data_IF_400636488055
#
_entry.id   IF_400636488055
#
_cell.length_a   1.000
_cell.length_b   1.000
_cell.length_c   1.000
_cell.angle_alpha   90.00
_cell.angle_beta   90.00
_cell.angle_gamma   90.00
#
_symmetry.space_group_name_H-M   'P 1'
#
loop_
_entity.id
_entity.type
_entity.pdbx_description
1 polymer ?
#
# COMPACT_ATOMS: atom_id res chain seq x y z
N UNK A 1 -48.26 48.11 46.45
CA UNK A 1 -47.09 48.38 45.05
C UNK A 1 -48.21 48.23 44.77
N UNK A 2 -47.97 49.69 43.58
CA UNK A 2 -48.57 50.09 42.47
C UNK A 2 -48.14 49.28 41.04
N UNK A 3 -49.26 48.80 40.28
CA UNK A 3 -49.52 48.13 38.94
C UNK A 3 -47.76 48.39 38.40
N UNK A 4 -48.18 49.78 38.29
CA UNK A 4 -46.71 50.78 37.56
C UNK A 4 -45.38 49.96 37.98
N UNK A 5 -45.35 50.20 39.29
CA UNK A 5 -44.23 49.60 39.78
C UNK A 5 -43.63 48.38 39.76
N UNK A 6 -44.82 47.27 39.16
CA UNK A 6 -44.62 45.48 38.78
C UNK A 6 -44.90 45.66 37.34
N UNK A 7 -44.82 46.80 36.46
CA UNK A 7 -44.78 46.62 34.85
C UNK A 7 -43.41 47.28 34.66
N UNK A 8 -42.55 48.14 34.96
CA UNK A 8 -41.34 48.02 35.54
C UNK A 8 -40.02 47.15 35.88
N UNK A 9 -40.17 46.28 36.69
CA UNK A 9 -39.72 45.58 37.32
C UNK A 9 -39.54 44.19 36.12
N UNK A 10 -40.46 43.72 35.98
CA UNK A 10 -40.90 42.84 34.51
C UNK A 10 -40.33 43.69 33.40
N UNK A 11 -40.55 44.13 32.87
CA UNK A 11 -39.75 45.75 31.70
C UNK A 11 -38.21 45.09 31.94
N UNK A 12 -37.65 45.65 33.00
CA UNK A 12 -36.76 45.44 33.36
C UNK A 12 -35.63 43.91 33.21
N UNK A 13 -36.69 43.62 34.02
CA UNK A 13 -36.23 41.72 33.99
C UNK A 13 -36.18 40.92 32.78
N UNK A 14 -37.05 41.21 31.74
CA UNK A 14 -37.06 41.15 30.52
C UNK A 14 -36.23 41.30 29.49
N UNK A 15 -35.90 42.79 29.60
CA UNK A 15 -34.87 43.57 29.15
C UNK A 15 -33.43 42.68 29.29
N UNK A 16 -33.43 42.61 30.64
CA UNK A 16 -31.90 41.69 30.87
C UNK A 16 -31.88 40.92 30.54
N UNK A 17 -32.94 39.85 30.19
CA UNK A 17 -33.01 38.23 29.80
C UNK A 17 -33.09 38.67 27.80
N UNK A 18 -33.42 39.51 27.38
CA UNK A 18 -32.83 39.78 26.30
C UNK A 18 -31.41 39.71 25.95
N UNK A 19 -30.79 40.52 26.49
CA UNK A 19 -29.45 41.15 26.47
C UNK A 19 -28.59 39.85 26.41
N UNK A 20 -28.80 38.62 27.59
CA UNK A 20 -27.89 37.61 27.72
C UNK A 20 -27.82 36.97 26.92
N UNK A 21 -28.62 36.42 25.94
CA UNK A 21 -28.51 34.81 25.19
C UNK A 21 -28.05 34.96 24.11
N UNK A 22 -28.09 36.07 23.33
CA UNK A 22 -27.81 35.90 21.75
C UNK A 22 -26.14 36.28 21.90
N UNK A 23 -25.59 37.18 22.31
CA UNK A 23 -23.69 36.79 22.59
C UNK A 23 -23.15 35.62 23.22
N UNK A 24 -23.67 35.38 24.35
CA UNK A 24 -23.23 34.24 24.75
C UNK A 24 -23.50 32.93 24.33
N UNK A 25 -24.88 32.86 23.11
CA UNK A 25 -24.60 31.49 22.43
C UNK A 25 -23.75 31.84 21.36
N UNK A 26 -23.37 32.74 20.52
CA UNK A 26 -22.42 33.07 20.02
C UNK A 26 -21.20 32.60 20.35
N UNK A 27 -20.85 32.77 21.52
CA UNK A 27 -19.46 32.39 21.90
C UNK A 27 -19.40 31.18 22.07
N UNK A 28 -20.60 30.42 22.77
CA UNK A 28 -20.44 29.05 23.00
C UNK A 28 -20.12 28.20 21.74
N UNK A 29 -21.09 28.77 20.28
CA UNK A 29 -21.13 28.33 19.14
C UNK A 29 -19.51 28.36 18.65
N UNK A 30 -18.92 29.68 19.25
CA UNK A 30 -17.48 29.61 18.35
C UNK A 30 -16.80 28.53 19.13
N UNK A 31 -17.09 28.68 20.42
CA UNK A 31 -15.96 27.50 21.39
C UNK A 31 -16.15 26.62 21.24
N UNK A 32 -17.68 26.08 20.24
CA UNK A 32 -17.61 24.57 20.15
C UNK A 32 -17.08 23.95 18.98
N UNK A 33 -17.43 25.56 17.58
CA UNK A 33 -16.68 25.09 16.48
C UNK A 33 -15.23 25.21 16.45
N UNK A 34 -14.85 25.72 17.09
CA UNK A 34 -13.02 25.48 17.51
C UNK A 34 -12.48 24.00 18.51
N UNK A 35 -13.59 23.85 19.02
CA UNK A 35 -13.45 22.46 19.72
C UNK A 35 -13.12 21.47 18.81
N UNK A 36 -14.28 21.55 17.96
CA UNK A 36 -15.11 20.63 17.04
C UNK A 36 -13.91 20.30 16.08
N UNK A 37 -12.43 21.63 15.53
CA UNK A 37 -12.03 21.79 14.72
C UNK A 37 -11.01 21.60 14.94
N UNK A 38 -10.11 21.66 16.55
CA UNK A 38 -9.57 20.57 17.00
C UNK A 38 -9.34 19.77 17.33
N UNK A 39 -10.72 18.67 17.46
CA UNK A 39 -11.04 16.87 17.57
C UNK A 39 -10.30 16.12 16.04
N UNK A 40 -11.27 17.41 15.08
CA UNK A 40 -11.01 16.93 13.78
C UNK A 40 -9.34 16.63 13.19
N UNK A 41 -8.93 17.72 13.65
CA UNK A 41 -7.15 17.49 14.12
C UNK A 41 -6.49 16.62 14.43
N UNK A 42 -6.78 16.44 15.95
CA UNK A 42 -6.49 15.24 16.37
C UNK A 42 -6.79 13.97 16.02
N UNK A 43 -8.17 13.80 15.38
CA UNK A 43 -8.70 12.18 14.62
C UNK A 43 -7.28 12.03 13.42
N UNK A 44 -7.47 13.23 12.66
CA UNK A 44 -6.85 13.07 11.15
C UNK A 44 -5.15 12.42 11.69
N UNK A 45 -4.27 13.55 12.69
CA UNK A 45 -3.21 13.16 13.22
C UNK A 45 -2.97 11.56 13.94
N UNK A 46 -4.48 11.01 14.81
CA UNK A 46 -3.95 9.86 15.28
C UNK A 46 -4.62 8.69 14.01
N UNK A 47 -5.22 9.01 12.81
CA UNK A 47 -5.21 7.91 11.77
C UNK A 47 -4.21 8.21 11.24
N UNK A 48 -3.37 9.09 11.17
CA UNK A 48 -2.00 9.39 10.23
C UNK A 48 -1.18 8.64 11.36
N UNK A 49 -0.79 8.13 12.62
CA UNK A 49 -0.29 7.63 13.45
C UNK A 49 -0.51 6.38 13.32
N UNK A 50 -1.76 6.20 13.10
CA UNK A 50 -1.94 4.66 12.68
C UNK A 50 -1.85 4.13 11.93
N UNK A 51 -1.96 4.86 10.82
CA UNK A 51 -2.15 4.53 9.33
C UNK A 51 -0.07 4.11 9.24
N UNK A 52 1.00 5.42 9.74
CA UNK A 52 2.13 4.65 9.38
C UNK A 52 2.74 3.53 10.70
N UNK A 53 2.14 3.17 11.93
CA UNK A 53 1.83 2.13 12.76
C UNK A 53 1.64 1.21 11.97
N UNK A 54 0.48 1.38 11.16
CA UNK A 54 0.04 -0.40 9.88
C UNK A 54 1.29 -0.42 9.01
N UNK A 55 1.55 0.86 8.12
CA UNK A 55 2.76 0.88 7.30
C UNK A 55 4.28 0.01 8.12
N UNK A 56 4.39 0.38 9.13
CA UNK A 56 5.51 -0.32 9.44
C UNK A 56 5.18 -1.83 10.23
N UNK A 57 4.06 -2.20 10.67
CA UNK A 57 3.52 -3.47 10.65
C UNK A 57 3.75 -4.31 9.37
N UNK A 58 2.85 -3.79 8.42
CA UNK A 58 2.30 -4.31 7.12
C UNK A 58 2.97 -4.56 5.97
N UNK A 59 4.76 -4.75 6.69
CA UNK A 59 5.41 -5.22 5.61
C UNK A 59 5.21 -6.54 4.78
N UNK A 60 4.18 -7.03 4.82
CA UNK A 60 3.99 -8.59 3.62
C UNK A 60 3.81 -7.93 2.76
N UNK A 61 4.91 -8.28 1.92
CA UNK A 61 4.96 -8.16 0.26
C UNK A 61 4.11 -8.98 -0.28
N UNK A 62 3.22 -8.96 -0.95
CA UNK A 62 2.18 -9.68 -1.85
C UNK A 62 1.92 -10.96 -2.14
N UNK A 63 0.86 -11.31 -3.14
CA UNK A 63 0.52 -12.97 -3.09
C UNK A 63 0.57 -13.49 -4.67
N UNK A 64 2.03 -14.48 -4.57
CA UNK A 64 2.53 -14.92 -5.69
C UNK A 64 1.81 -16.53 -6.42
N UNK A 65 1.25 -16.44 -7.46
CA UNK A 65 1.41 -17.70 -8.56
C UNK A 65 1.71 -17.93 -9.33
N UNK A 66 2.21 -18.59 -10.02
CA UNK A 66 2.95 -18.66 -11.25
C UNK A 66 2.25 -20.13 -12.41
N UNK A 67 1.87 -19.32 -13.55
CA UNK A 67 2.20 -19.75 -14.88
C UNK A 67 1.94 -18.81 -15.69
N UNK A 68 3.25 -18.46 -16.50
CA UNK A 68 3.11 -17.10 -17.35
C UNK A 68 3.29 -17.47 -18.77
N UNK A 69 1.73 -17.60 -19.12
CA UNK A 69 1.15 -17.59 -20.99
C UNK A 69 1.19 -16.12 -21.28
N UNK A 70 2.27 -16.16 -22.43
CA UNK A 70 2.75 -14.95 -22.70
C UNK A 70 2.23 -15.20 -24.07
N UNK A 71 1.10 -14.36 -24.53
CA UNK A 71 -0.32 -14.49 -25.91
C UNK A 71 0.46 -12.93 -25.92
N UNK A 72 0.96 -12.17 -26.99
CA UNK A 72 1.64 -11.18 -28.07
C UNK A 72 2.62 -10.97 -26.95
N UNK A 73 3.42 -9.19 -27.81
CA UNK A 73 5.04 -8.98 -27.53
C UNK A 73 4.79 -7.99 -26.52
N UNK A 74 3.66 -7.50 -25.70
CA UNK A 74 3.21 -6.64 -24.90
C UNK A 74 2.50 -6.80 -23.68
N UNK A 75 2.24 -7.87 -23.48
CA UNK A 75 1.21 -8.46 -21.69
C UNK A 75 1.23 -9.68 -21.76
N UNK A 76 1.15 -10.41 -21.02
CA UNK A 76 1.26 -11.73 -19.90
C UNK A 76 0.09 -12.15 -19.39
N UNK A 77 -0.30 -13.40 -19.30
CA UNK A 77 -1.18 -13.59 -18.45
C UNK A 77 -0.52 -14.99 -17.72
N UNK A 78 -0.72 -14.20 -15.94
CA UNK A 78 0.00 -15.18 -14.68
C UNK A 78 -1.21 -15.44 -14.51
N UNK A 79 -0.85 -17.25 -14.41
CA UNK A 79 -1.95 -18.05 -12.68
C UNK A 79 -1.21 -17.42 -11.49
N UNK A 80 -1.88 -16.59 -10.17
CA UNK A 80 -1.55 -16.70 -8.96
C UNK A 80 -2.03 -18.03 -8.00
N UNK A 81 -2.77 -18.64 -8.68
CA UNK A 81 -3.15 -19.58 -7.71
C UNK A 81 -4.74 -19.21 -7.77
N UNK A 82 -5.22 -18.21 -8.22
CA UNK A 82 -6.52 -18.08 -7.64
C UNK A 82 -7.99 -18.52 -8.68
N UNK A 83 -7.43 -19.58 -9.36
CA UNK A 83 -8.47 -19.78 -10.59
C UNK A 83 -8.76 -19.09 -11.74
N UNK A 84 -7.93 -17.70 -11.34
CA UNK A 84 -8.21 -17.12 -12.80
C UNK A 84 -6.73 -16.42 -13.68
N UNK A 85 -6.98 -16.26 -14.29
CA UNK A 85 -5.37 -15.77 -14.92
C UNK A 85 -5.81 -14.38 -14.96
N UNK A 86 -4.50 -13.49 -14.35
CA UNK A 86 -4.41 -11.87 -14.48
C UNK A 86 -4.00 -11.46 -15.58
N UNK A 87 -4.15 -10.35 -16.13
CA UNK A 87 -3.01 -9.70 -17.01
C UNK A 87 -2.48 -8.92 -16.50
N UNK A 88 -0.83 -8.98 -17.08
CA UNK A 88 0.14 -8.19 -16.44
C UNK A 88 0.87 -8.09 -17.37
N UNK A 89 1.02 -6.45 -17.72
CA UNK A 89 1.96 -5.79 -18.85
C UNK A 89 3.38 -5.61 -17.63
N UNK A 90 4.41 -5.80 -18.38
CA UNK A 90 5.59 -5.58 -18.01
C UNK A 90 6.26 -4.98 -19.74
N UNK A 91 7.52 -4.18 -18.87
CA UNK A 91 8.23 -3.27 -20.08
C UNK A 91 9.59 -4.27 -20.07
N UNK A 92 9.80 -5.87 -20.29
CA UNK A 92 10.85 -6.21 -20.73
C UNK A 92 11.35 -6.82 -21.76
N UNK A 93 10.32 -6.80 -22.69
CA UNK A 93 10.58 -7.23 -24.48
C UNK A 93 12.46 -6.95 -24.20
N UNK A 94 12.70 -6.18 -23.88
CA UNK A 94 14.22 -5.33 -24.67
C UNK A 94 15.23 -6.35 -23.64
N UNK A 95 15.07 -6.50 -22.37
CA UNK A 95 15.77 -7.33 -21.71
C UNK A 95 15.61 -8.77 -21.47
N UNK A 96 14.90 -9.29 -21.17
CA UNK A 96 14.59 -10.95 -21.44
C UNK A 96 13.63 -11.19 -22.69
N UNK A 97 14.10 -12.38 -22.77
CA UNK A 97 13.80 -13.11 -24.17
C UNK A 97 12.84 -13.73 -23.44
N UNK A 98 11.77 -14.10 -25.13
CA UNK A 98 10.36 -14.89 -24.92
C UNK A 98 10.63 -16.22 -24.41
N UNK A 99 11.82 -17.07 -24.81
CA UNK A 99 12.07 -18.41 -24.44
C UNK A 99 12.41 -18.31 -22.82
N UNK A 100 13.19 -17.42 -22.54
CA UNK A 100 13.62 -17.36 -20.71
C UNK A 100 12.05 -17.14 -20.11
N UNK A 101 10.82 -16.36 -20.77
CA UNK A 101 9.77 -15.84 -20.12
C UNK A 101 8.99 -16.74 -19.85
N UNK A 102 9.13 -18.03 -20.82
CA UNK A 102 7.70 -19.05 -20.69
C UNK A 102 8.17 -20.05 -19.96
N UNK A 103 7.28 -20.37 -18.94
CA UNK A 103 7.06 -20.59 -17.80
C UNK A 103 8.30 -20.73 -16.47
N UNK A 104 8.55 -19.31 -16.07
CA UNK A 104 9.23 -18.88 -15.19
C UNK A 104 8.22 -18.56 -13.92
N UNK A 105 8.75 -18.84 -12.68
CA UNK A 105 8.08 -18.12 -11.03
C UNK A 105 9.08 -17.17 -11.03
N UNK A 106 7.98 -15.93 -11.10
CA UNK A 106 8.39 -14.46 -10.74
C UNK A 106 7.28 -14.24 -9.47
N UNK A 107 8.03 -12.94 -9.22
CA UNK A 107 7.49 -12.49 -8.08
C UNK A 107 6.56 -11.07 -8.35
N UNK A 108 5.40 -11.57 -8.10
CA UNK A 108 4.38 -10.11 -8.28
C UNK A 108 3.06 -9.57 -7.61
N UNK A 109 3.55 -8.32 -7.77
CA UNK A 109 2.29 -7.68 -6.76
C UNK A 109 1.02 -7.08 -7.34
N UNK A 110 0.49 -7.69 -6.72
CA UNK A 110 -1.35 -8.19 -7.14
C UNK A 110 -2.16 -6.87 -6.54
N UNK A 111 -1.47 -6.22 -5.46
CA UNK A 111 -2.37 -5.32 -4.08
C UNK A 111 -2.16 -4.26 -4.47
N UNK A 112 -1.73 -3.54 -5.95
CA UNK A 112 -1.74 -2.50 -6.56
C UNK A 112 -3.30 -2.45 -7.45
N UNK A 113 -3.50 -1.26 -8.08
CA UNK A 113 -4.44 -0.48 -7.95
C UNK A 113 -4.32 -1.16 -9.63
N UNK A 114 -5.43 -1.92 -10.56
CA UNK A 114 -4.93 -1.71 -11.72
C UNK A 114 -5.01 -0.56 -12.68
N UNK A 115 -3.80 -0.45 -13.42
CA UNK A 115 -3.51 0.56 -14.22
C UNK A 115 -3.70 0.25 -15.91
N UNK A 116 -4.08 0.96 -16.37
CA UNK A 116 -4.45 0.52 -18.16
C UNK A 116 -3.28 1.49 -18.68
N UNK A 117 -2.70 0.75 -19.49
CA UNK A 117 -1.48 0.53 -20.07
C UNK A 117 -1.91 0.36 -21.76
N UNK A 118 -1.27 1.45 -22.39
CA UNK A 118 -1.71 1.08 -23.81
C UNK A 118 -3.01 0.44 -24.32
N UNK A 119 -4.01 1.10 -23.27
CA UNK A 119 -5.40 -0.07 -23.95
C UNK A 119 -5.90 -1.27 -22.99
N UNK A 120 -4.72 -1.49 -22.74
CA UNK A 120 -4.69 -3.35 -21.61
C UNK A 120 -4.77 -2.77 -19.84
N UNK A 121 -5.51 -3.67 -19.30
CA UNK A 121 -5.36 -3.30 -18.38
C UNK A 121 -4.37 -4.30 -16.98
N UNK A 122 -3.12 -3.86 -16.71
CA UNK A 122 -2.59 -4.68 -16.14
C UNK A 122 -2.95 -4.64 -14.52
N UNK A 123 -3.25 -5.73 -13.79
CA UNK A 123 -3.73 -6.12 -12.76
C UNK A 123 -2.43 -6.47 -11.43
N UNK A 124 -1.41 -6.30 -12.10
CA UNK A 124 0.15 -6.59 -11.09
C UNK A 124 1.47 -5.79 -11.87
N UNK A 125 1.88 -6.44 -11.24
CA UNK A 125 4.04 -5.40 -11.52
C UNK A 125 4.27 -6.97 -11.08
N UNK A 126 5.46 -7.08 -12.36
CA UNK A 126 6.21 -8.46 -11.77
C UNK A 126 7.59 -7.53 -11.46
N UNK A 127 8.16 -8.11 -10.15
CA UNK A 127 9.28 -7.41 -9.62
C UNK A 127 10.50 -8.03 -10.48
N UNK A 128 11.10 -6.99 -10.42
CA UNK A 128 12.82 -7.02 -11.26
C UNK A 128 14.31 -6.49 -10.87
N UNK A 129 14.88 -6.84 -10.69
CA UNK A 129 16.17 -6.20 -10.07
C UNK A 129 16.44 -5.45 -11.20
N UNK A 130 17.15 -3.96 -10.84
CA UNK A 130 17.64 -3.11 -11.78
C UNK A 130 18.98 -2.67 -11.60
N UNK A 131 19.94 -3.01 -12.11
CA UNK A 131 21.37 -2.83 -11.90
C UNK A 131 21.38 -1.20 -12.70
N UNK A 132 22.78 -0.75 -12.09
CA UNK A 132 23.03 0.59 -12.98
C UNK A 132 23.17 0.70 -13.60
N UNK A 133 23.89 -0.32 -14.87
CA UNK A 133 24.14 -0.54 -16.38
C UNK A 133 22.90 -0.74 -17.26
N UNK A 134 21.56 -0.51 -16.48
CA UNK A 134 20.14 -0.43 -17.09
C UNK A 134 19.93 -2.12 -17.28
N UNK A 135 20.66 -3.15 -16.91
CA UNK A 135 20.11 -4.08 -16.81
C UNK A 135 18.90 -4.70 -15.92
N UNK A 136 18.10 -4.90 -16.46
CA UNK A 136 16.57 -5.37 -15.67
C UNK A 136 16.43 -6.79 -15.75
N UNK A 137 16.58 -7.64 -14.76
CA UNK A 137 16.41 -8.96 -14.41
C UNK A 137 15.21 -9.50 -13.86
N UNK A 138 13.90 -10.55 -14.06
CA UNK A 138 12.87 -10.72 -13.46
C UNK A 138 13.49 -11.22 -11.55
N UNK A 139 12.84 -11.27 -10.86
CA UNK A 139 13.77 -12.16 -9.48
C UNK A 139 12.74 -13.66 -9.80
N UNK A 140 13.85 -14.55 -9.36
CA UNK A 140 13.63 -15.88 -9.47
C UNK A 140 13.60 -16.55 -8.30
N UNK A 141 12.39 -17.68 -7.74
CA UNK A 141 12.65 -18.58 -6.92
C UNK A 141 12.85 -19.49 -7.06
N UNK A 142 13.70 -19.97 -6.07
CA UNK A 142 14.86 -21.33 -6.27
C UNK A 142 14.49 -22.00 -4.54
N UNK A 143 13.72 -22.79 -5.10
CA UNK A 143 13.02 -24.10 -3.42
C UNK A 143 13.65 -25.50 -3.94
N UNK A 144 14.01 -26.57 -3.07
CA UNK A 144 14.34 -27.73 -2.90
C UNK A 144 13.17 -28.75 -3.07
N UNK A 145 12.04 -27.71 -3.00
CA UNK A 145 10.43 -28.60 -2.89
C UNK A 145 9.57 -27.87 -3.86
N UNK A 146 8.69 -28.49 -4.23
CA UNK A 146 7.57 -28.18 -5.23
C UNK A 146 6.87 -26.64 -4.63
N UNK A 147 7.19 -25.94 -5.12
CA UNK A 147 6.60 -24.89 -4.89
C UNK A 147 4.57 -24.72 -5.27
N UNK A 148 3.97 -23.95 -4.37
CA UNK A 148 2.59 -23.88 -4.28
C UNK A 148 2.42 -22.44 -5.15
N UNK A 149 1.45 -22.72 -5.75
CA UNK A 149 0.96 -21.42 -6.50
C UNK A 149 0.52 -20.69 -5.45
N UNK A 150 -0.03 -19.33 -5.90
CA UNK A 150 -0.94 -18.66 -4.50
C UNK A 150 -0.23 -18.56 -3.36
N UNK A 151 1.29 -19.00 -3.02
CA UNK A 151 2.32 -18.61 -1.88
C UNK A 151 2.41 -17.13 -1.54
N UNK A 152 2.48 -16.33 -0.24
CA UNK A 152 3.06 -15.29 0.13
C UNK A 152 4.64 -14.57 0.34
N UNK A 153 4.98 -13.67 -0.06
CA UNK A 153 6.10 -13.37 0.30
C UNK A 153 5.94 -12.58 1.61
N UNK A 154 7.11 -12.75 2.44
CA UNK A 154 6.94 -11.67 3.90
C UNK A 154 8.28 -11.98 3.96
N UNK A 155 8.69 -10.60 5.03
CA UNK A 155 10.10 -10.02 5.60
C UNK A 155 9.86 -10.73 6.77
N UNK A 156 10.82 -11.66 7.56
CA UNK A 156 10.63 -11.51 9.00
C UNK A 156 10.32 -10.87 9.97
N UNK A 157 11.19 -10.06 10.47
CA UNK A 157 11.54 -8.76 11.27
C UNK A 157 10.00 -8.01 10.82
N UNK A 158 9.27 -7.70 9.43
CA UNK A 158 8.19 -7.11 9.64
C UNK A 158 6.55 -7.81 9.48
N UNK A 159 6.21 -8.61 10.59
CA UNK A 159 4.90 -8.98 10.22
C UNK A 159 4.10 -8.62 10.15
N UNK A 160 3.13 -9.00 9.52
CA UNK A 160 1.23 -7.83 9.04
C UNK A 160 0.57 -8.37 7.72
N UNK A 161 -0.18 -8.70 8.00
CA UNK A 161 -1.49 -9.00 6.79
C UNK A 161 -1.59 -8.07 5.55
N UNK A 162 -1.37 -8.84 4.26
CA UNK A 162 -1.27 -7.82 3.00
C UNK A 162 -2.95 -7.02 3.18
N UNK A 163 -3.16 -5.44 2.62
CA UNK A 163 -4.14 -5.29 2.38
C UNK A 163 -4.48 -6.05 1.11
N UNK A 164 -6.51 -5.57 1.00
CA UNK A 164 -7.05 -6.70 -0.36
C UNK A 164 -6.98 -5.45 -1.45
N UNK A 165 -6.49 -4.32 -1.06
CA UNK A 165 -6.00 -3.11 -2.66
C UNK A 165 -4.95 -1.98 -1.62
N UNK A 166 -3.99 -1.35 -1.93
CA UNK A 166 -3.55 -0.75 -1.49
C UNK A 166 -3.90 0.78 -1.79
N UNK A 167 -4.43 1.47 -0.91
CA UNK A 167 -5.22 2.73 -1.37
C UNK A 167 -4.20 4.06 -1.67
N UNK A 168 -4.23 4.46 -2.82
CA UNK A 168 -3.81 5.06 -3.96
C UNK A 168 -2.93 6.55 -2.93
N UNK A 169 -3.94 7.11 -2.09
CA UNK A 169 -3.20 8.12 -1.18
C UNK A 169 -2.20 7.72 -0.67
N UNK A 170 -2.16 6.43 -0.07
CA UNK A 170 -1.58 6.30 1.24
C UNK A 170 0.06 5.79 0.49
N UNK A 171 1.02 5.63 -0.55
CA UNK A 171 2.05 5.54 -1.42
C UNK A 171 2.60 5.06 -1.12
N UNK A 172 2.09 3.87 -0.18
CA UNK A 172 2.73 2.78 0.42
C UNK A 172 3.86 2.36 -0.20
N UNK A 173 3.82 2.13 -1.63
CA UNK A 173 4.43 1.22 -2.68
C UNK A 173 5.56 2.27 -3.01
N UNK A 174 5.59 3.43 -2.93
CA UNK A 174 6.66 4.75 -3.16
C UNK A 174 7.56 4.60 -1.78
N UNK A 175 6.81 4.26 -0.75
CA UNK A 175 7.88 4.44 0.25
C UNK A 175 8.64 3.06 0.70
N UNK A 176 8.12 1.74 0.35
CA UNK A 176 8.33 0.48 0.85
C UNK A 176 9.50 0.19 -0.39
N UNK A 177 9.35 0.65 -2.12
CA UNK A 177 10.10 0.67 -3.27
C UNK A 177 11.83 1.06 -2.60
N UNK A 178 11.70 1.96 -2.23
CA UNK A 178 13.78 2.50 -1.90
C UNK A 178 14.19 1.27 -1.27
N UNK A 179 13.57 1.09 -0.17
CA UNK A 179 14.36 -0.02 0.56
C UNK A 179 14.29 -1.10 0.68
N UNK A 180 13.67 -1.60 -1.06
CA UNK A 180 13.55 -3.02 -1.93
C UNK A 180 14.67 -3.05 -2.83
N UNK A 181 16.05 -4.02 -2.26
CA UNK A 181 17.30 -3.98 -3.40
C UNK A 181 17.61 -5.94 -3.15
N UNK A 182 18.37 -5.68 -4.40
CA UNK A 182 18.97 -7.29 -4.06
C UNK A 182 20.30 -7.08 -3.27
N UNK A 183 21.01 -8.08 -2.27
CA UNK A 183 22.34 -7.82 -1.98
C UNK A 183 23.62 -8.18 -2.96
N UNK A 184 24.54 -7.98 -2.48
CA UNK A 184 25.74 -8.93 -2.78
C UNK A 184 25.87 -10.50 -3.29
N UNK A 185 24.63 -11.36 -2.42
CA UNK A 185 24.54 -12.66 -2.64
C UNK A 185 23.39 -12.77 -3.53
N UNK A 186 23.04 -11.68 -4.33
CA UNK A 186 21.95 -11.83 -4.92
C UNK A 186 20.93 -12.49 -4.76
N UNK A 187 20.40 -12.16 -3.40
CA UNK A 187 18.88 -12.14 -2.93
C UNK A 187 18.25 -10.82 -2.75
N UNK A 188 17.02 -11.30 -2.66
CA UNK A 188 16.28 -9.99 -2.36
C UNK A 188 15.88 -9.51 -1.33
N UNK A 189 16.31 -8.83 -0.57
CA UNK A 189 16.48 -7.92 0.60
C UNK A 189 15.47 -6.94 0.51
N UNK A 190 14.95 -6.50 1.88
CA UNK A 190 13.96 -5.35 2.61
C UNK A 190 14.53 -4.70 3.64
N UNK A 191 15.37 -3.92 3.84
CA UNK A 191 16.15 -3.45 4.90
C UNK A 191 17.06 -4.61 5.43
N UNK A 192 17.76 -5.13 4.94
CA UNK A 192 18.34 -5.74 4.77
C UNK A 192 18.19 -7.22 5.51
N UNK A 193 17.24 -7.15 5.15
CA UNK A 193 16.35 -9.09 5.46
C UNK A 193 15.68 -9.55 4.03
N UNK A 194 16.27 -10.59 3.91
CA UNK A 194 15.88 -11.59 3.60
C UNK A 194 14.17 -11.95 2.79
N UNK A 195 14.10 -11.75 2.03
CA UNK A 195 12.48 -12.10 1.49
C UNK A 195 12.02 -13.76 1.52
N UNK A 196 11.24 -14.36 2.03
CA UNK A 196 11.03 -15.49 2.07
C UNK A 196 9.47 -15.63 1.63
N UNK A 197 9.04 -17.22 1.27
CA UNK A 197 7.53 -17.59 1.24
C UNK A 197 7.19 -18.07 2.63
N UNK A 198 5.83 -17.51 2.54
CA UNK A 198 5.10 -18.31 4.00
C UNK A 198 4.65 -19.56 4.03
N UNK A 199 4.49 -20.75 3.13
CA UNK A 199 4.29 -21.72 3.10
C UNK A 199 5.69 -22.85 2.79
N UNK A 200 6.36 -21.76 1.78
CA UNK A 200 8.11 -22.70 1.43
C UNK A 200 8.95 -21.83 2.37
N UNK A 201 9.15 -22.01 3.78
CA UNK A 201 10.37 -21.02 4.50
C UNK A 201 11.59 -21.31 3.96
N UNK A 202 12.03 -22.49 2.83
CA UNK A 202 13.22 -22.76 3.03
C UNK A 202 13.52 -22.20 1.32
N UNK A 203 12.68 -21.93 0.38
CA UNK A 203 12.50 -21.29 -0.67
C UNK A 203 13.41 -19.99 -0.58
N UNK A 204 14.48 -20.01 -1.37
CA UNK A 204 14.95 -18.60 -1.85
C UNK A 204 14.81 -17.96 -2.37
N UNK A 205 14.75 -16.03 -2.12
CA UNK A 205 13.88 -14.87 -3.61
C UNK A 205 15.76 -14.76 -4.37
N UNK A 206 16.50 -14.50 -5.62
CA UNK A 206 17.18 -14.22 -6.16
C UNK A 206 17.03 -13.24 -7.31
N UNK A 207 17.62 -12.52 -8.02
CA UNK A 207 18.02 -12.39 -9.09
C UNK A 207 18.86 -13.47 -9.50
N UNK A 208 18.83 -13.65 -10.90
CA UNK A 208 19.80 -14.42 -12.01
C UNK A 208 21.31 -14.27 -11.82
N UNK A 209 21.30 -12.59 -11.89
CA UNK A 209 23.24 -12.52 -12.14
C UNK A 209 23.30 -11.24 -11.60
N UNK A 210 22.08 -10.17 -11.57
CA UNK A 210 22.12 -9.03 -10.70
C UNK A 210 22.43 -8.72 -9.52
N UNK A 211 23.61 -8.04 -8.80
CA UNK A 211 24.23 -8.02 -7.66
C UNK A 211 24.25 -6.58 -6.95
N UNK A 212 23.73 -6.13 -5.99
CA UNK A 212 23.50 -4.58 -5.24
C UNK A 212 22.62 -3.75 -5.96
N UNK A 213 21.77 -4.25 -6.70
CA UNK A 213 20.78 -3.78 -7.29
C UNK A 213 19.46 -3.07 -6.73
N UNK A 214 18.85 -2.41 -6.99
CA UNK A 214 17.45 -1.63 -6.67
C UNK A 214 16.03 -2.69 -7.00
N UNK A 215 15.42 -3.30 -6.29
CA UNK A 215 14.44 -3.96 -7.37
C UNK A 215 13.16 -2.77 -6.98
N UNK A 216 12.06 -3.05 -8.71
CA UNK A 216 11.14 -2.29 -8.85
C UNK A 216 10.23 -2.75 -9.71
#
# INVERSE_FOLDING_TARGET
MTSEKFADIVGNKIALLTICDESAIKQAELVYAERNAQLKREIDALKEKLDNLETMAGSTIFGFGSYMVISFPSFCKVDLGEGSLRTVVSGLVPHVPIERMQGLVGIFVCNLKPVKMRGIESQGMLMCAADASDKIEPLVIESPTDLTLGDKVYVQDYPGEPDAQLHPKRKVWEQVMPDMRVDSSQLAIYKGVPWRLRNSPDAIIKAPTVVDAQTS
#
